data_IF_064023762404
#
_entry.id   IF_064023762404
#
_cell.length_a   1.000
_cell.length_b   1.000
_cell.length_c   1.000
_cell.angle_alpha   90.00
_cell.angle_beta   90.00
_cell.angle_gamma   90.00
#
_symmetry.space_group_name_H-M   'P 1'
#
loop_
_entity.id
_entity.type
_entity.pdbx_description
1 polymer ?
#
# COMPACT_ATOMS: atom_id res chain seq x y z
N UNK A 1 66.11 -30.76 -57.22
CA UNK A 1 66.35 -31.79 -56.34
C UNK A 1 65.24 -31.64 -54.94
N UNK A 2 64.65 -33.32 -54.58
CA UNK A 2 63.66 -33.25 -53.27
C UNK A 2 63.15 -32.49 -52.21
N UNK A 3 61.63 -32.94 -52.16
CA UNK A 3 60.88 -32.26 -51.40
C UNK A 3 61.02 -32.23 -49.69
N UNK A 4 60.53 -31.34 -49.75
CA UNK A 4 59.47 -31.34 -48.09
C UNK A 4 57.85 -30.77 -48.32
N UNK A 5 57.05 -32.14 -48.22
CA UNK A 5 55.85 -32.12 -47.82
C UNK A 5 55.80 -31.39 -46.38
N UNK A 6 54.63 -30.36 -45.67
CA UNK A 6 54.10 -30.64 -44.20
C UNK A 6 53.21 -29.79 -44.69
N UNK A 7 51.78 -30.41 -44.58
CA UNK A 7 51.12 -30.66 -43.28
C UNK A 7 49.97 -29.62 -43.33
N UNK A 8 48.92 -29.87 -43.89
CA UNK A 8 47.66 -29.67 -43.70
C UNK A 8 47.26 -29.14 -41.77
N UNK A 9 47.11 -28.57 -40.88
CA UNK A 9 47.84 -29.16 -39.74
C UNK A 9 47.17 -27.86 -38.66
N UNK A 10 47.64 -26.71 -39.41
CA UNK A 10 47.07 -25.11 -38.58
C UNK A 10 46.33 -24.29 -38.10
N UNK A 11 45.51 -25.04 -38.78
CA UNK A 11 44.13 -24.11 -38.91
C UNK A 11 43.01 -24.97 -38.00
N UNK A 12 43.26 -26.39 -37.52
CA UNK A 12 42.91 -26.69 -36.73
C UNK A 12 43.09 -26.18 -34.88
N UNK A 13 43.98 -25.82 -34.89
CA UNK A 13 44.43 -25.56 -33.34
C UNK A 13 44.01 -23.86 -32.83
N UNK A 14 43.72 -23.23 -34.05
CA UNK A 14 43.42 -21.70 -33.42
C UNK A 14 41.14 -21.96 -32.94
N UNK A 15 40.66 -23.02 -33.71
CA UNK A 15 38.98 -23.17 -33.22
C UNK A 15 39.21 -23.81 -32.31
N UNK A 16 40.13 -24.81 -31.49
CA UNK A 16 40.21 -25.36 -30.62
C UNK A 16 40.26 -24.47 -29.05
N UNK A 17 40.75 -23.45 -29.12
CA UNK A 17 40.57 -21.86 -28.18
C UNK A 17 39.32 -20.88 -28.29
N UNK A 18 39.13 -21.17 -28.94
CA UNK A 18 37.74 -20.16 -29.39
C UNK A 18 36.39 -20.87 -28.70
N UNK A 19 36.03 -22.00 -28.70
CA UNK A 19 35.99 -22.93 -27.80
C UNK A 19 35.63 -23.15 -26.40
N UNK A 20 36.61 -23.12 -25.52
CA UNK A 20 36.45 -23.14 -24.16
C UNK A 20 36.80 -21.88 -23.72
N UNK A 21 36.46 -21.03 -24.32
CA UNK A 21 35.72 -19.09 -23.13
C UNK A 21 34.74 -19.42 -23.40
N UNK A 22 33.93 -19.70 -24.65
CA UNK A 22 32.28 -20.22 -24.53
C UNK A 22 31.52 -20.86 -23.16
N UNK A 23 32.48 -21.81 -23.61
CA UNK A 23 32.09 -23.09 -22.55
C UNK A 23 32.66 -23.25 -20.96
N UNK A 24 32.98 -22.15 -20.01
CA UNK A 24 33.00 -21.33 -19.10
C UNK A 24 31.33 -20.42 -18.87
N UNK A 25 30.45 -19.91 -19.96
CA UNK A 25 29.30 -19.49 -19.83
C UNK A 25 28.10 -20.27 -19.34
N UNK A 26 28.11 -21.45 -19.73
CA UNK A 26 26.99 -22.89 -19.71
C UNK A 26 27.24 -23.60 -18.40
N UNK A 27 28.17 -23.85 -17.39
CA UNK A 27 28.21 -23.94 -16.64
C UNK A 27 26.68 -23.76 -15.82
N UNK A 28 25.67 -23.91 -15.74
CA UNK A 28 24.51 -23.57 -15.19
C UNK A 28 24.75 -23.85 -13.42
N UNK A 29 25.60 -23.31 -12.86
CA UNK A 29 25.42 -22.76 -11.98
C UNK A 29 23.71 -22.83 -11.45
N UNK A 30 23.13 -24.15 -10.64
CA UNK A 30 21.87 -23.92 -10.44
C UNK A 30 21.07 -22.55 -9.97
N UNK A 31 20.68 -21.73 -10.49
CA UNK A 31 20.22 -20.28 -10.25
C UNK A 31 19.22 -21.21 -9.40
N UNK A 32 19.90 -20.78 -7.76
CA UNK A 32 19.01 -20.99 -6.95
C UNK A 32 17.85 -19.99 -6.66
N UNK A 33 16.41 -20.91 -7.31
CA UNK A 33 15.42 -19.58 -7.96
C UNK A 33 15.54 -18.90 -7.25
N UNK A 34 15.51 -17.50 -7.04
CA UNK A 34 15.58 -16.54 -6.19
C UNK A 34 14.42 -16.15 -5.59
N UNK A 35 14.09 -16.73 -4.22
CA UNK A 35 12.90 -16.93 -3.85
C UNK A 35 11.63 -15.73 -3.89
N UNK A 36 11.09 -15.53 -4.59
CA UNK A 36 10.43 -14.38 -5.15
C UNK A 36 10.15 -13.20 -3.44
N UNK A 37 10.50 -12.40 -3.45
CA UNK A 37 10.77 -11.90 -1.91
C UNK A 37 8.89 -11.00 -1.75
N UNK A 38 8.50 -11.58 -0.41
CA UNK A 38 7.43 -11.11 -0.05
C UNK A 38 7.02 -9.39 -0.58
N UNK A 39 7.76 -8.95 -1.26
CA UNK A 39 7.90 -7.08 -1.13
C UNK A 39 7.17 -7.72 -2.86
N UNK A 40 8.09 -8.08 -3.80
CA UNK A 40 7.46 -8.70 -5.25
C UNK A 40 6.24 -8.87 -5.15
N UNK A 41 6.07 -10.27 -4.44
CA UNK A 41 4.77 -11.00 -4.08
C UNK A 41 3.48 -9.88 -3.93
N UNK A 42 4.08 -8.96 -3.10
CA UNK A 42 3.02 -7.98 -2.42
C UNK A 42 2.50 -6.94 -3.67
N UNK A 43 3.86 -6.63 -3.97
CA UNK A 43 3.32 -6.00 -5.27
C UNK A 43 2.85 -5.70 -6.86
N UNK A 44 2.98 -7.25 -6.74
CA UNK A 44 2.13 -8.31 -7.99
C UNK A 44 0.59 -8.16 -7.46
N UNK A 45 -0.13 -8.49 -6.28
CA UNK A 45 -1.18 -8.16 -5.90
C UNK A 45 -1.73 -7.21 -5.70
N UNK A 46 -0.99 -6.27 -5.25
CA UNK A 46 -1.50 -4.46 -5.51
C UNK A 46 -1.98 -4.39 -7.64
N UNK A 47 -1.37 -5.31 -8.07
CA UNK A 47 -1.70 -4.93 -9.53
C UNK A 47 -2.72 -5.98 -9.97
N UNK A 48 -3.23 -7.00 -9.48
CA UNK A 48 -3.96 -7.73 -9.88
C UNK A 48 -4.29 -9.04 -8.53
N UNK A 49 -5.22 -9.43 -8.15
CA UNK A 49 -5.85 -10.21 -7.16
C UNK A 49 -5.30 -11.42 -7.01
N UNK A 50 -4.71 -11.97 -8.43
CA UNK A 50 -4.07 -13.50 -8.60
C UNK A 50 -2.65 -13.39 -8.35
N UNK A 51 -1.52 -14.13 -8.03
CA UNK A 51 0.14 -14.01 -8.14
C UNK A 51 0.22 -15.60 -7.99
N UNK A 52 0.87 -16.01 -8.82
CA UNK A 52 1.50 -17.19 -9.09
C UNK A 52 2.43 -17.29 -9.09
N UNK A 53 3.75 -17.63 -8.47
CA UNK A 53 5.34 -17.84 -8.35
C UNK A 53 5.83 -19.09 -9.56
N UNK A 54 6.54 -18.14 -10.55
CA UNK A 54 6.97 -19.38 -11.34
C UNK A 54 7.48 -20.63 -10.74
N UNK A 55 8.31 -20.90 -9.64
CA UNK A 55 8.30 -22.29 -8.89
C UNK A 55 7.38 -23.10 -8.45
N UNK A 56 5.99 -22.41 -8.53
CA UNK A 56 4.57 -23.02 -8.62
C UNK A 56 3.59 -22.84 -9.38
N UNK A 57 4.20 -22.84 -10.61
CA UNK A 57 3.09 -22.81 -11.86
C UNK A 57 2.46 -23.94 -12.09
N UNK A 58 2.85 -25.25 -11.75
CA UNK A 58 2.49 -26.84 -11.82
C UNK A 58 1.15 -26.62 -11.02
N UNK A 59 1.00 -25.86 -9.95
CA UNK A 59 -0.26 -26.03 -9.28
C UNK A 59 -1.36 -25.09 -9.70
N UNK A 60 -1.13 -23.97 -10.14
CA UNK A 60 -2.11 -23.66 -11.09
C UNK A 60 -1.82 -22.84 -12.79
N UNK A 61 -2.46 -23.01 -13.49
CA UNK A 61 -1.91 -22.61 -14.88
C UNK A 61 -2.27 -21.64 -14.84
N UNK A 62 -1.72 -20.67 -16.11
CA UNK A 62 -1.67 -19.32 -16.31
C UNK A 62 -3.45 -18.86 -16.77
N UNK A 63 -4.06 -19.48 -17.39
CA UNK A 63 -5.26 -19.41 -17.93
C UNK A 63 -6.07 -19.61 -16.74
N UNK A 64 -6.10 -20.78 -15.65
CA UNK A 64 -6.75 -20.93 -14.09
C UNK A 64 -6.58 -19.53 -13.56
N UNK A 65 -5.47 -18.95 -13.02
CA UNK A 65 -4.83 -17.79 -12.55
C UNK A 65 -5.50 -16.73 -13.17
N UNK A 66 -6.22 -16.49 -14.51
CA UNK A 66 -6.36 -15.75 -15.32
C UNK A 66 -8.07 -15.58 -14.87
N UNK A 67 -8.61 -16.67 -15.06
CA UNK A 67 -10.21 -16.78 -15.00
C UNK A 67 -10.72 -16.69 -13.42
N UNK A 68 -9.72 -17.14 -12.32
CA UNK A 68 -9.80 -16.74 -11.00
C UNK A 68 -9.43 -15.19 -10.69
N UNK A 69 -8.30 -14.34 -11.12
CA UNK A 69 -8.46 -13.10 -11.17
C UNK A 69 -9.80 -12.60 -11.91
N UNK A 70 -10.19 -12.66 -12.97
CA UNK A 70 -11.47 -12.37 -13.59
C UNK A 70 -12.74 -12.17 -12.88
N UNK A 71 -12.74 -13.20 -12.32
CA UNK A 71 -14.06 -13.81 -11.18
C UNK A 71 -13.92 -12.99 -10.12
N UNK A 72 -12.89 -12.48 -9.40
CA UNK A 72 -12.43 -11.67 -8.10
C UNK A 72 -12.58 -10.27 -8.88
N UNK A 73 -11.98 -9.86 -9.93
CA UNK A 73 -12.62 -8.29 -10.35
C UNK A 73 -13.66 -8.12 -10.61
N UNK A 74 -14.55 -8.81 -11.10
CA UNK A 74 -15.87 -8.68 -11.49
C UNK A 74 -16.96 -8.76 -10.76
N UNK A 75 -16.80 -9.54 -9.58
CA UNK A 75 -17.76 -9.36 -7.85
C UNK A 75 -17.09 -8.28 -7.31
N UNK A 76 -15.81 -7.12 -7.47
CA UNK A 76 -15.46 -6.14 -6.63
C UNK A 76 -15.19 -6.19 -5.75
N UNK A 77 -14.43 -7.46 -5.32
CA UNK A 77 -14.09 -7.53 -4.04
C UNK A 77 -12.69 -7.50 -3.51
N UNK A 78 -12.25 -7.12 -1.98
CA UNK A 78 -10.58 -7.39 -2.17
C UNK A 78 -10.31 -8.38 -1.58
N UNK A 79 -10.09 -9.78 -2.03
CA UNK A 79 -9.73 -10.64 -2.17
C UNK A 79 -8.17 -11.02 -2.64
N UNK A 80 -7.38 -11.57 -2.22
CA UNK A 80 -5.79 -11.78 -2.78
C UNK A 80 -5.62 -12.48 -2.42
N UNK A 81 -5.17 -13.89 -3.63
CA UNK A 81 -4.44 -15.13 -3.98
C UNK A 81 -3.05 -15.19 -4.16
N UNK A 82 -2.69 -15.68 -3.48
CA UNK A 82 -1.08 -15.81 -3.63
C UNK A 82 -0.77 -17.35 -3.66
N UNK A 83 -0.17 -18.11 -4.94
CA UNK A 83 -0.04 -19.46 -4.85
C UNK A 83 1.91 -19.57 -4.86
N UNK A 84 2.54 -20.11 -4.20
CA UNK A 84 3.86 -20.08 -3.42
C UNK A 84 4.53 -21.33 -3.27
N UNK A 85 5.64 -21.96 -3.91
CA UNK A 85 6.72 -22.85 -3.50
C UNK A 85 6.32 -23.26 -2.14
N UNK A 86 6.58 -24.67 -2.02
CA UNK A 86 6.57 -25.51 -0.52
C UNK A 86 7.46 -24.53 0.68
N UNK A 87 8.51 -24.68 0.24
CA UNK A 87 9.37 -24.36 1.22
C UNK A 87 9.64 -22.71 0.79
N UNK A 88 8.88 -21.78 0.91
CA UNK A 88 8.44 -20.22 1.17
C UNK A 88 8.90 -20.07 2.31
N UNK A 89 8.62 -19.19 2.53
CA UNK A 89 8.83 -18.73 4.43
C UNK A 89 7.20 -18.48 5.14
N UNK A 90 7.19 -19.34 5.98
CA UNK A 90 5.53 -18.78 6.50
C UNK A 90 5.47 -17.59 7.81
N UNK A 91 6.87 -17.20 8.32
CA UNK A 91 6.91 -16.36 9.42
C UNK A 91 6.46 -15.32 9.03
N UNK A 92 5.16 -15.14 10.10
CA UNK A 92 4.58 -13.63 9.80
C UNK A 92 3.87 -13.35 8.42
N UNK A 93 4.25 -14.36 7.51
CA UNK A 93 3.44 -14.36 6.12
C UNK A 93 2.66 -13.12 5.66
N UNK A 94 1.32 -13.84 6.34
CA UNK A 94 0.16 -12.54 6.03
C UNK A 94 0.26 -11.67 6.43
N UNK A 95 1.01 -11.18 7.89
CA UNK A 95 1.52 -9.80 8.50
C UNK A 95 2.30 -8.91 7.43
N UNK A 96 3.56 -9.46 7.08
CA UNK A 96 4.41 -8.81 5.70
C UNK A 96 3.70 -8.53 4.53
N UNK A 97 2.66 -9.76 4.12
CA UNK A 97 2.14 -9.59 2.80
C UNK A 97 1.11 -8.66 3.04
N UNK A 98 -0.21 -8.36 3.60
CA UNK A 98 -0.81 -7.48 4.26
C UNK A 98 -0.07 -6.02 4.24
N UNK A 99 1.01 -5.80 5.12
CA UNK A 99 1.50 -4.66 5.04
C UNK A 99 2.52 -4.47 3.87
N UNK A 100 2.94 -4.84 3.19
CA UNK A 100 4.11 -4.82 1.88
C UNK A 100 2.88 -4.35 0.87
N UNK A 101 1.40 -4.95 1.01
CA UNK A 101 0.40 -5.44 -0.02
C UNK A 101 -0.20 -3.83 0.20
N UNK A 102 -0.29 -3.49 1.27
CA UNK A 102 -0.90 -1.83 1.83
C UNK A 102 -2.64 -2.00 1.23
N UNK A 103 -3.02 -3.03 1.03
CA UNK A 103 -4.53 -3.11 1.24
C UNK A 103 -5.42 -3.65 2.51
N UNK A 104 -6.73 -3.15 2.67
CA UNK A 104 -7.25 -4.19 3.54
C UNK A 104 -8.46 -5.06 2.40
N UNK A 105 -8.27 -6.46 2.70
CA UNK A 105 -8.67 -7.34 2.25
C UNK A 105 -8.56 -8.60 2.99
N UNK A 106 -8.85 -9.76 2.05
CA UNK A 106 -8.99 -11.05 2.35
C UNK A 106 -7.71 -11.81 1.64
N UNK A 107 -6.87 -12.27 2.59
CA UNK A 107 -5.43 -13.03 1.95
C UNK A 107 -5.18 -14.00 1.98
N UNK A 108 -5.60 -15.22 0.61
CA UNK A 108 -5.79 -16.48 0.47
C UNK A 108 -4.11 -16.98 0.31
N UNK A 109 -3.42 -18.00 0.86
CA UNK A 109 -2.11 -18.64 -0.01
C UNK A 109 -1.80 -19.74 0.24
N UNK A 110 -1.91 -20.57 -0.73
CA UNK A 110 -1.51 -21.84 -1.09
C UNK A 110 0.20 -22.08 -0.99
N UNK A 111 0.52 -22.58 -0.22
CA UNK A 111 2.01 -23.37 -0.13
C UNK A 111 2.24 -24.89 -1.01
N UNK A 112 2.65 -25.65 -1.45
CA UNK A 112 2.48 -26.47 -2.04
C UNK A 112 0.80 -26.82 -2.20
N UNK A 113 0.78 -28.44 -0.90
CA UNK A 113 -0.09 -28.54 -0.70
C UNK A 113 -0.91 -28.02 0.57
N UNK A 114 -0.55 -26.85 0.73
CA UNK A 114 -1.17 -26.23 2.14
C UNK A 114 -2.23 -24.86 1.81
N UNK A 115 -2.89 -24.69 2.83
CA UNK A 115 -3.66 -23.68 2.42
C UNK A 115 -4.16 -22.74 3.74
N UNK A 116 -3.76 -21.52 3.62
CA UNK A 116 -4.22 -21.20 4.88
C UNK A 116 -4.49 -19.25 4.24
N UNK A 117 -5.45 -18.66 4.90
CA UNK A 117 -6.30 -17.15 4.36
C UNK A 117 -6.56 -16.25 5.89
N UNK A 118 -6.07 -15.09 5.80
CA UNK A 118 -6.32 -14.25 6.88
C UNK A 118 -7.26 -13.11 6.33
N UNK A 119 -7.89 -12.35 6.93
CA UNK A 119 -8.60 -11.15 6.26
C UNK A 119 -8.64 -10.23 7.69
N UNK A 120 -8.38 -8.61 7.44
CA UNK A 120 -8.85 -7.57 8.19
C UNK A 120 -10.11 -7.82 8.53
N UNK A 121 -10.66 -7.88 9.77
CA UNK A 121 -11.89 -7.74 10.08
C UNK A 121 -13.14 -7.08 9.80
N UNK A 122 -13.22 -5.92 9.17
CA UNK A 122 -13.79 -5.22 7.85
C UNK A 122 -14.16 -5.84 6.75
N UNK A 123 -13.71 -6.93 6.47
CA UNK A 123 -13.79 -7.51 5.05
C UNK A 123 -14.54 -8.89 5.57
N UNK A 124 -13.79 -9.60 6.62
CA UNK A 124 -14.28 -11.44 6.70
C UNK A 124 -13.81 -11.18 8.44
N UNK A 125 -14.70 -11.74 9.01
CA UNK A 125 -15.02 -12.32 10.61
C UNK A 125 -13.37 -13.47 10.41
N UNK A 126 -13.01 -13.42 11.99
CA UNK A 126 -11.80 -14.57 11.94
C UNK A 126 -12.68 -15.87 11.79
N UNK A 127 -13.62 -16.42 12.39
CA UNK A 127 -14.69 -17.70 12.20
C UNK A 127 -15.35 -17.63 11.15
N UNK A 128 -15.66 -16.87 10.40
CA UNK A 128 -15.49 -17.07 8.86
C UNK A 128 -14.65 -17.36 7.69
N UNK A 129 -13.34 -16.85 8.32
CA UNK A 129 -12.36 -17.06 7.43
C UNK A 129 -11.85 -18.68 7.46
N UNK A 130 -12.05 -19.22 8.66
CA UNK A 130 -11.83 -20.11 9.44
C UNK A 130 -12.88 -21.05 9.09
N UNK A 131 -13.85 -21.08 8.86
CA UNK A 131 -14.55 -22.00 8.14
C UNK A 131 -15.03 -21.98 6.72
N UNK A 132 -14.19 -20.91 5.83
CA UNK A 132 -14.04 -21.17 4.96
C UNK A 132 -12.52 -22.37 4.47
N UNK A 133 -11.59 -22.01 4.90
CA UNK A 133 -10.09 -22.73 4.90
C UNK A 133 -10.70 -23.52 5.55
N UNK A 134 -11.57 -24.48 6.04
CA UNK A 134 -11.70 -25.67 6.70
C UNK A 134 -13.31 -26.32 5.39
N UNK A 135 -13.26 -25.73 4.96
CA UNK A 135 -14.34 -26.25 4.24
C UNK A 135 -13.19 -26.63 2.63
N UNK A 136 -12.58 -26.63 2.18
CA UNK A 136 -12.07 -26.51 0.94
C UNK A 136 -10.42 -27.26 1.55
N UNK A 137 -9.99 -28.20 2.67
CA UNK A 137 -9.03 -28.66 3.16
C UNK A 137 -9.31 -30.04 2.08
N UNK A 138 -8.06 -30.58 1.85
CA UNK A 138 -7.96 -31.89 0.69
C UNK A 138 -8.23 -31.34 -0.60
N UNK A 139 -8.55 -30.91 -1.27
CA UNK A 139 -8.93 -30.55 -2.42
C UNK A 139 -7.89 -30.02 -3.15
N UNK A 140 -8.10 -30.54 -4.17
CA UNK A 140 -6.66 -30.02 -5.66
C UNK A 140 -6.94 -28.64 -5.62
N UNK A 141 -5.04 -28.08 -6.14
CA UNK A 141 -4.95 -26.74 -6.24
C UNK A 141 -6.64 -26.13 -7.21
N UNK A 142 -6.72 -26.33 -7.77
CA UNK A 142 -7.53 -25.66 -8.67
C UNK A 142 -9.43 -25.35 -8.04
N UNK A 143 -9.59 -26.70 -7.25
CA UNK A 143 -10.91 -26.95 -6.80
C UNK A 143 -10.96 -26.20 -5.36
N UNK A 144 -9.44 -26.13 -5.07
CA UNK A 144 -9.67 -25.54 -3.38
C UNK A 144 -9.80 -24.03 -3.65
N UNK A 145 -9.02 -23.36 -4.44
CA UNK A 145 -9.07 -21.85 -5.08
C UNK A 145 -10.04 -21.45 -5.72
N UNK A 146 -10.85 -22.33 -6.02
CA UNK A 146 -11.92 -21.96 -6.77
C UNK A 146 -13.10 -21.96 -6.07
N UNK A 147 -13.18 -22.93 -5.09
CA UNK A 147 -14.49 -23.16 -4.47
C UNK A 147 -14.30 -21.95 -3.37
N UNK A 148 -12.95 -21.96 -2.59
CA UNK A 148 -12.39 -20.60 -1.56
C UNK A 148 -13.65 -19.56 -2.19
N UNK A 149 -12.79 -19.12 -3.27
CA UNK A 149 -13.03 -17.67 -3.94
C UNK A 149 -14.69 -17.68 -4.12
N UNK A 150 -15.50 -18.26 -4.43
CA UNK A 150 -16.75 -18.25 -4.80
C UNK A 150 -17.46 -18.42 -3.31
N UNK A 151 -17.23 -18.53 -2.62
CA UNK A 151 -17.68 -19.10 -0.92
C UNK A 151 -17.34 -17.61 -0.05
N UNK A 152 -16.14 -16.99 -0.50
CA UNK A 152 -14.97 -15.91 0.05
C UNK A 152 -15.89 -14.65 -0.60
N UNK A 153 -16.09 -14.66 -2.11
CA UNK A 153 -16.85 -13.60 -2.53
C UNK A 153 -18.26 -13.23 -2.66
N UNK A 154 -19.25 -14.76 -2.27
CA UNK A 154 -20.58 -14.21 -1.88
C UNK A 154 -20.69 -13.96 -0.09
N UNK A 155 -19.70 -14.06 0.62
CA UNK A 155 -19.72 -13.36 2.14
C UNK A 155 -18.79 -12.28 2.40
N UNK A 156 -17.97 -11.34 1.60
CA UNK A 156 -17.04 -10.67 1.92
C UNK A 156 -17.78 -9.12 1.65
N UNK A 157 -17.61 -8.41 2.78
CA UNK A 157 -17.21 -6.73 2.75
C UNK A 157 -16.20 -6.36 1.73
N UNK A 158 -16.59 -5.23 1.66
CA UNK A 158 -15.28 -3.87 0.67
C UNK A 158 -15.64 -4.53 -0.46
N UNK A 159 -14.58 -3.19 -1.32
CA UNK A 159 -14.75 -3.06 -2.70
C UNK A 159 -13.35 -3.42 -2.95
N UNK A 160 -13.12 -3.57 -4.53
CA UNK A 160 -11.81 -4.09 -4.95
C UNK A 160 -11.04 -2.52 -5.12
N UNK A 161 -9.37 -2.90 -5.14
CA UNK A 161 -8.41 -1.73 -5.08
C UNK A 161 -8.62 -1.27 -6.44
N UNK A 162 -9.16 0.23 -6.67
CA UNK A 162 -8.89 0.69 -7.88
C UNK A 162 -7.86 0.53 -8.77
N UNK A 163 -6.48 0.45 -8.30
CA UNK A 163 -5.41 -0.46 -9.39
C UNK A 163 -5.80 -1.57 -10.03
N UNK A 164 -7.39 -2.61 -9.85
CA UNK A 164 -7.68 -3.62 -10.28
C UNK A 164 -8.76 -3.15 -11.50
N UNK A 165 -8.85 -2.11 -11.46
CA UNK A 165 -10.61 -1.37 -12.47
C UNK A 165 -9.27 -1.03 -13.84
N UNK A 166 -10.07 -1.87 -15.37
CA UNK A 166 -9.29 -2.10 -16.31
C UNK A 166 -10.76 -1.80 -17.13
N UNK A 167 -11.17 -0.73 -17.56
CA UNK A 167 -12.34 -0.64 -18.73
C UNK A 167 -13.53 -1.50 -18.58
N UNK A 168 -14.80 -1.53 -18.11
CA UNK A 168 -16.16 -2.36 -18.37
C UNK A 168 -16.91 -1.74 -17.95
N UNK A 169 -18.14 -1.58 -18.99
CA UNK A 169 -19.52 -1.29 -18.17
C UNK A 169 -20.05 0.24 -17.67
N UNK A 170 -20.11 1.03 -18.78
CA UNK A 170 -21.06 2.31 -18.87
C UNK A 170 -21.57 2.78 -20.00
N UNK A 171 -22.56 2.86 -20.09
CA UNK A 171 -22.70 2.73 -21.40
C UNK A 171 -22.97 3.83 -21.86
N UNK A 172 -23.35 4.00 -23.34
CA UNK A 172 -24.23 5.14 -24.25
C UNK A 172 -22.51 5.84 -25.28
N UNK A 173 -22.26 5.59 -25.87
CA UNK A 173 -21.32 6.52 -26.75
C UNK A 173 -19.81 6.23 -27.85
N UNK A 174 -20.23 6.14 -29.08
CA UNK A 174 -19.20 6.88 -29.65
C UNK A 174 -18.43 4.96 -30.12
N UNK A 175 -18.92 4.55 -30.82
CA UNK A 175 -18.30 3.77 -32.52
C UNK A 175 -16.77 4.23 -32.20
N UNK A 176 -15.33 2.72 -32.13
CA UNK A 176 -14.16 2.39 -32.52
C UNK A 176 -13.33 1.95 -31.62
N UNK A 177 -13.53 0.75 -31.50
CA UNK A 177 -12.12 0.44 -30.53
C UNK A 177 -12.18 -1.41 -31.21
N UNK A 178 -11.18 -1.98 -32.18
CA UNK A 178 -11.36 -2.99 -32.69
C UNK A 178 -11.13 -4.17 -31.94
N UNK A 179 -11.41 -5.57 -31.82
CA UNK A 179 -11.21 -6.86 -31.24
C UNK A 179 -9.71 -7.21 -31.66
N UNK A 180 -8.57 -7.35 -30.82
CA UNK A 180 -7.26 -7.66 -30.71
C UNK A 180 -7.17 -8.49 -29.57
N UNK A 181 -7.70 -9.99 -29.70
CA UNK A 181 -6.81 -10.79 -29.39
C UNK A 181 -5.23 -11.31 -29.80
N UNK A 182 -4.35 -11.03 -28.31
CA UNK A 182 -2.82 -10.92 -29.06
C UNK A 182 -2.13 -10.60 -27.79
N UNK A 183 -1.12 -11.80 -27.28
CA UNK A 183 -0.02 -11.54 -26.72
C UNK A 183 0.63 -10.33 -27.48
N UNK A 184 1.41 -9.47 -26.73
CA UNK A 184 2.49 -8.75 -26.98
C UNK A 184 3.32 -8.83 -25.16
N UNK A 185 3.38 -9.72 -25.07
CA UNK A 185 4.35 -9.63 -23.79
C UNK A 185 6.29 -9.84 -24.68
N UNK A 186 7.08 -8.59 -23.82
CA UNK A 186 8.29 -8.61 -24.27
C UNK A 186 8.58 -7.48 -24.75
N UNK A 187 7.90 -6.14 -25.37
CA UNK A 187 8.63 -5.01 -26.10
C UNK A 187 7.95 -3.54 -25.75
N UNK A 188 7.55 -3.31 -24.58
CA UNK A 188 7.20 -2.40 -24.23
C UNK A 188 7.20 -1.72 -23.08
N UNK A 189 7.90 -2.15 -22.49
CA UNK A 189 7.96 -2.02 -20.60
C UNK A 189 8.54 -0.25 -20.81
N UNK A 190 9.21 -0.31 -20.89
CA UNK A 190 9.74 1.23 -20.58
C UNK A 190 9.03 2.57 -20.90
N UNK A 191 8.25 2.55 -21.86
CA UNK A 191 7.33 3.55 -22.01
C UNK A 191 6.12 3.95 -21.20
N UNK A 192 5.45 2.70 -21.33
CA UNK A 192 4.28 3.07 -19.81
C UNK A 192 4.79 3.05 -18.46
N UNK A 193 5.67 2.56 -17.79
CA UNK A 193 6.53 2.55 -17.08
C UNK A 193 6.37 3.54 -16.37
N UNK A 194 7.29 4.56 -17.26
CA UNK A 194 7.41 5.91 -17.35
C UNK A 194 5.92 6.68 -16.97
N UNK A 195 5.01 6.58 -18.14
CA UNK A 195 3.83 7.15 -17.89
C UNK A 195 2.65 7.30 -16.37
N UNK A 196 3.05 5.79 -16.07
CA UNK A 196 2.16 5.15 -14.91
C UNK A 196 3.02 5.72 -13.45
N UNK A 197 4.62 5.40 -13.80
CA UNK A 197 5.56 6.09 -12.59
C UNK A 197 5.19 7.53 -12.68
N UNK A 198 5.10 8.58 -13.38
CA UNK A 198 4.19 10.08 -13.41
C UNK A 198 3.30 10.01 -13.05
N UNK A 199 2.39 9.24 -13.06
CA UNK A 199 1.01 9.64 -12.59
C UNK A 199 1.12 9.59 -11.08
N UNK A 200 1.96 8.46 -10.64
CA UNK A 200 1.69 8.11 -9.17
C UNK A 200 2.56 9.25 -8.70
N UNK A 201 3.72 9.66 -9.56
CA UNK A 201 4.43 10.42 -8.69
C UNK A 201 3.92 12.27 -8.99
N UNK A 202 3.23 12.27 -9.77
CA UNK A 202 2.12 13.34 -9.31
C UNK A 202 1.21 13.38 -8.83
N UNK A 203 0.46 12.86 -8.44
CA UNK A 203 -0.35 12.53 -7.44
C UNK A 203 0.39 12.21 -6.07
N UNK A 204 1.58 12.23 -5.87
CA UNK A 204 2.12 12.26 -4.27
C UNK A 204 2.55 13.88 -4.49
N UNK A 205 2.91 14.26 -5.74
CA UNK A 205 3.51 15.78 -5.88
C UNK A 205 1.99 16.79 -5.82
N UNK A 206 1.01 16.34 -6.04
CA UNK A 206 -0.47 17.18 -5.86
C UNK A 206 -0.84 16.96 -4.62
N UNK A 207 -0.29 15.94 -3.51
CA UNK A 207 -0.78 15.78 -2.09
C UNK A 207 -0.01 16.53 -1.49
N UNK A 208 1.39 17.03 -1.95
CA UNK A 208 2.29 17.45 -1.31
C UNK A 208 2.40 18.84 -1.40
N UNK A 209 1.70 19.25 -2.63
CA UNK A 209 1.60 20.58 -2.84
C UNK A 209 0.56 21.04 -2.10
N UNK A 210 -0.52 19.83 -2.17
CA UNK A 210 -1.77 20.59 -1.57
C UNK A 210 -1.85 20.97 0.19
N UNK A 211 -1.31 20.06 0.74
CA UNK A 211 -0.04 20.23 2.28
C UNK A 211 0.53 21.24 1.99
N UNK A 212 1.62 21.63 1.38
CA UNK A 212 2.44 22.65 1.44
C UNK A 212 1.72 24.24 1.27
N UNK A 213 0.42 24.18 0.67
CA UNK A 213 -0.92 25.35 0.58
C UNK A 213 -1.23 25.47 1.75
N UNK A 214 -1.61 24.01 2.56
CA UNK A 214 -2.63 24.30 3.48
C UNK A 214 -1.52 24.89 4.93
N UNK A 215 -0.20 24.16 4.81
CA UNK A 215 0.82 24.25 5.88
C UNK A 215 1.06 25.99 6.22
N UNK A 216 1.18 26.80 5.09
CA UNK A 216 1.75 28.32 5.21
C UNK A 216 0.50 28.97 5.63
N UNK A 217 -0.73 28.52 5.58
CA UNK A 217 -2.23 29.33 6.29
C UNK A 217 -2.29 28.51 7.47
N UNK A 218 -1.26 27.44 8.04
CA UNK A 218 -2.05 26.71 9.21
C UNK A 218 -0.25 26.93 10.46
N UNK A 219 1.03 27.85 9.74
CA UNK A 219 2.04 27.80 10.20
C UNK A 219 1.43 29.56 10.15
N UNK A 220 0.93 29.90 9.62
CA UNK A 220 0.40 31.52 10.17
C UNK A 220 -0.57 31.53 11.00
N UNK A 221 -2.02 30.51 11.10
CA UNK A 221 -2.46 30.58 12.59
C UNK A 221 -1.48 30.07 14.20
N UNK A 222 -0.69 28.88 13.99
CA UNK A 222 -0.03 28.99 14.63
C UNK A 222 1.02 30.11 15.20
N UNK A 223 1.15 30.74 14.37
CA UNK A 223 2.02 31.67 14.32
C UNK A 223 1.24 32.81 15.35
N UNK A 224 -0.03 33.47 14.78
CA UNK A 224 -0.83 34.49 15.11
C UNK A 224 -1.08 33.62 16.53
N UNK A 225 -1.14 32.55 16.70
CA UNK A 225 -2.01 31.96 17.89
C UNK A 225 -0.60 32.34 19.57
N UNK A 226 0.33 31.74 18.60
CA UNK A 226 1.84 32.36 19.71
C UNK A 226 1.83 33.72 19.85
N UNK A 227 1.46 34.94 19.43
CA UNK A 227 1.28 36.07 19.44
C UNK A 227 -0.41 36.70 20.49
N UNK A 228 -1.13 35.75 20.02
CA UNK A 228 -2.38 35.50 20.93
C UNK A 228 -1.94 35.41 22.50
N UNK A 229 -1.21 34.33 22.51
CA UNK A 229 -0.57 33.76 23.96
C UNK A 229 0.44 34.96 24.53
N UNK A 230 1.44 35.80 23.69
CA UNK A 230 2.13 36.29 23.96
C UNK A 230 1.70 38.12 24.64
N UNK A 231 0.32 38.17 23.69
CA UNK A 231 -0.23 39.73 23.68
C UNK A 231 -1.67 39.32 25.36
N UNK A 232 -1.30 38.12 25.83
CA UNK A 232 -1.98 37.96 27.36
C UNK A 232 -1.22 38.50 28.38
N UNK A 233 0.06 38.08 28.46
CA UNK A 233 0.83 38.57 29.50
C UNK A 233 0.60 38.21 30.51
N UNK A 234 0.31 36.61 30.98
CA UNK A 234 0.05 36.43 31.83
C UNK A 234 1.34 35.39 32.56
N UNK A 235 1.47 35.54 33.38
CA UNK A 235 2.40 35.06 34.61
C UNK A 235 1.71 34.03 35.58
N UNK A 236 1.92 32.98 35.33
CA UNK A 236 1.71 31.93 36.38
C UNK A 236 1.39 31.82 37.78
N UNK A 237 3.14 32.82 38.27
CA UNK A 237 3.58 33.15 39.32
C UNK A 237 3.25 34.46 40.27
N UNK A 238 2.53 35.29 39.55
CA UNK A 238 2.12 36.69 39.07
C UNK A 238 0.77 36.62 40.84
N UNK A 239 0.27 37.66 41.39
CA UNK A 239 0.04 38.30 42.43
C UNK A 239 -1.22 38.46 42.08
N UNK A 240 -2.37 37.06 41.82
CA UNK A 240 -3.48 37.07 41.24
C UNK A 240 -4.25 35.77 40.54
N UNK A 241 -2.80 35.24 40.21
CA UNK A 241 -3.10 34.24 39.62
C UNK A 241 -3.53 32.93 40.38
N UNK A 242 -4.70 32.33 40.49
CA UNK A 242 -5.21 31.32 40.72
C UNK A 242 -5.34 30.20 40.49
N UNK A 243 -5.66 28.80 40.75
CA UNK A 243 -5.07 27.88 40.30
C UNK A 243 -5.43 27.08 39.04
N UNK A 244 -7.15 27.74 38.73
CA UNK A 244 -8.06 27.47 37.71
C UNK A 244 -7.03 28.46 36.39
N UNK A 245 -7.04 29.45 37.16
CA UNK A 245 -6.15 30.22 36.13
C UNK A 245 -4.33 29.59 35.32
N UNK A 246 -4.05 29.34 35.90
CA UNK A 246 -3.19 28.56 35.77
C UNK A 246 -3.29 26.91 35.18
N UNK A 247 -4.22 26.69 35.72
CA UNK A 247 -4.65 25.30 34.67
C UNK A 247 -5.19 25.85 33.17
N UNK A 248 -5.53 26.62 33.03
CA UNK A 248 -6.40 27.45 31.62
C UNK A 248 -4.70 27.73 30.90
N UNK A 249 -3.90 28.22 31.76
CA UNK A 249 -2.42 28.61 31.23
C UNK A 249 -1.97 27.09 30.12
N UNK A 250 -1.82 26.24 31.43
CA UNK A 250 -1.16 25.21 30.80
C UNK A 250 -1.43 24.51 30.20
N UNK A 251 -3.06 24.38 29.91
CA UNK A 251 -3.55 23.77 28.72
C UNK A 251 -3.41 24.45 27.55
N UNK A 252 -3.10 26.11 27.44
CA UNK A 252 -3.09 26.92 26.45
C UNK A 252 -1.60 26.19 25.93
N UNK A 253 -0.59 26.39 26.77
CA UNK A 253 0.74 25.76 26.45
C UNK A 253 0.64 24.60 25.58
N UNK A 254 -0.26 23.76 26.04
CA UNK A 254 -0.28 22.47 26.15
C UNK A 254 -0.50 22.27 24.60
N UNK A 255 -1.85 23.08 24.06
CA UNK A 255 -2.31 23.13 22.86
C UNK A 255 -1.56 23.69 21.99
N UNK A 256 -0.51 24.70 22.09
CA UNK A 256 0.29 25.15 21.13
C UNK A 256 1.32 24.04 20.72
N UNK A 257 1.92 23.82 21.98
CA UNK A 257 2.89 22.85 21.29
C UNK A 257 2.47 21.11 20.71
N UNK A 258 1.17 21.26 20.89
CA UNK A 258 0.79 19.94 20.32
C UNK A 258 0.68 20.05 18.88
N UNK A 259 -0.07 21.20 18.34
CA UNK A 259 -0.28 22.15 17.50
C UNK A 259 0.74 22.36 16.61
N UNK A 260 2.12 22.20 17.23
CA UNK A 260 3.50 22.71 16.55
C UNK A 260 3.85 21.22 16.17
N UNK A 261 3.65 20.17 16.89
CA UNK A 261 4.08 18.57 16.83
C UNK A 261 3.34 18.18 15.98
N UNK A 262 2.07 18.27 15.81
CA UNK A 262 1.31 17.49 14.51
C UNK A 262 1.33 18.78 13.51
N UNK A 263 1.67 20.08 13.25
CA UNK A 263 2.14 20.83 11.61
C UNK A 263 3.63 20.05 11.41
N UNK A 264 4.49 19.45 12.32
CA UNK A 264 5.75 18.95 12.08
C UNK A 264 5.98 17.27 11.48
N UNK A 265 4.58 16.67 12.01
CA UNK A 265 4.79 15.32 11.77
C UNK A 265 4.08 15.18 10.35
N UNK A 266 2.50 15.77 9.91
CA UNK A 266 2.16 15.98 8.81
C UNK A 266 2.40 15.37 7.94
N UNK A 267 1.90 14.75 6.89
CA UNK A 267 2.21 13.91 5.84
C UNK A 267 1.82 13.91 4.84
N UNK A 268 0.11 14.33 4.92
CA UNK A 268 -1.27 14.46 4.08
C UNK A 268 -1.86 15.68 4.50
N UNK A 269 -2.30 16.38 3.95
CA UNK A 269 -3.33 17.30 4.06
C UNK A 269 -4.38 17.04 4.91
N UNK A 270 -5.01 16.02 4.82
CA UNK A 270 -5.63 15.26 6.07
C UNK A 270 -5.38 15.41 7.39
N UNK A 271 -4.01 15.22 7.94
CA UNK A 271 -3.12 15.77 9.10
C UNK A 271 -3.34 17.04 9.93
N UNK A 272 -3.90 17.72 8.90
CA UNK A 272 -3.74 19.33 9.39
C UNK A 272 -5.28 19.47 10.21
N UNK A 273 -5.86 18.85 9.83
CA UNK A 273 -7.54 18.94 11.02
C UNK A 273 -6.90 18.64 12.25
N UNK A 274 -5.92 18.03 13.01
CA UNK A 274 -5.61 17.63 14.23
C UNK A 274 -5.01 19.08 14.27
N UNK A 275 -4.40 19.95 14.04
CA UNK A 275 -3.58 20.94 14.09
C UNK A 275 -4.72 21.99 14.43
N UNK A 276 -5.88 22.44 13.53
CA UNK A 276 -7.04 23.23 13.45
C UNK A 276 -7.54 22.78 14.87
N UNK A 277 -8.02 21.58 15.18
CA UNK A 277 -8.58 20.76 16.56
C UNK A 277 -7.72 21.76 17.86
N UNK A 278 -6.52 21.47 17.57
CA UNK A 278 -5.27 21.55 18.70
C UNK A 278 -5.76 23.02 18.92
N UNK A 279 -5.31 23.96 17.90
CA UNK A 279 -5.36 25.39 17.79
C UNK A 279 -6.62 25.82 18.65
N UNK A 280 -8.12 25.26 18.52
CA UNK A 280 -9.25 25.86 18.41
C UNK A 280 -9.42 25.46 20.20
N UNK A 281 -9.16 24.49 20.69
CA UNK A 281 -9.01 23.78 21.77
C UNK A 281 -7.64 24.74 22.42
N UNK A 282 -6.85 25.11 22.29
CA UNK A 282 -6.20 26.28 22.90
C UNK A 282 -6.94 27.79 22.93
N UNK A 283 -7.05 27.84 21.87
CA UNK A 283 -8.21 29.23 22.19
C UNK A 283 -8.85 29.37 22.92
N UNK A 284 -9.78 28.07 23.08
CA UNK A 284 -10.82 27.97 24.31
C UNK A 284 -10.69 28.50 25.24
N UNK A 285 -9.43 27.51 25.71
CA UNK A 285 -8.49 27.75 27.02
C UNK A 285 -7.97 29.29 27.76
N UNK A 286 -7.40 29.72 26.48
CA UNK A 286 -7.01 30.76 26.59
C UNK A 286 -8.41 32.03 26.69
N UNK A 287 -9.53 31.85 26.12
CA UNK A 287 -10.50 32.54 26.18
C UNK A 287 -11.04 32.63 27.87
N UNK A 288 -11.44 31.00 28.47
CA UNK A 288 -11.30 30.98 29.45
C UNK A 288 -10.66 31.69 30.63
N UNK A 289 -9.39 31.65 30.36
CA UNK A 289 -8.29 32.63 31.31
C UNK A 289 -8.61 33.76 31.04
N UNK A 290 -9.06 34.49 29.57
CA UNK A 290 -8.70 35.90 29.88
C UNK A 290 -10.79 36.36 30.30
N UNK A 291 -11.71 35.55 30.42
CA UNK A 291 -12.56 35.59 31.33
C UNK A 291 -12.92 35.42 32.76
N UNK A 292 -11.61 35.26 33.02
CA UNK A 292 -11.64 34.64 34.37
C UNK A 292 -10.56 35.73 35.59
N UNK A 293 -9.44 36.48 34.39
CA UNK A 293 -8.68 37.61 34.84
C UNK A 293 -10.18 38.82 34.64
N UNK A 294 -10.55 38.69 33.39
CA UNK A 294 -11.65 40.20 33.88
C UNK A 294 -12.83 39.88 34.53
N UNK A 295 -13.13 38.67 35.43
CA UNK A 295 -14.11 38.53 36.06
C UNK A 295 -15.58 38.38 35.41
N UNK A 296 -15.55 38.01 33.92
CA UNK A 296 -16.68 37.57 32.98
C UNK A 296 -17.05 36.65 32.90
N UNK A 297 -18.18 36.30 32.80
CA UNK A 297 -18.68 35.01 32.32
C UNK A 297 -18.00 33.96 31.37
N UNK A 298 -17.37 32.58 32.09
CA UNK A 298 -16.92 31.60 30.89
C UNK A 298 -17.61 30.91 30.27
N UNK A 299 -16.92 31.06 28.61
CA UNK A 299 -17.44 30.67 27.23
C UNK A 299 -18.14 29.53 27.93
N UNK A 300 -19.22 29.17 26.95
CA UNK A 300 -19.55 27.76 26.50
C UNK A 300 -18.72 26.87 25.05
N UNK A 301 -18.81 25.90 25.36
CA UNK A 301 -18.23 25.12 24.28
C UNK A 301 -19.20 24.63 22.96
N UNK A 302 -19.14 25.26 22.22
CA UNK A 302 -20.01 25.18 21.15
C UNK A 302 -19.68 23.84 20.71
N UNK A 303 -20.97 22.24 20.36
CA UNK A 303 -20.66 20.91 20.28
C UNK A 303 -20.50 21.29 18.94
N UNK A 304 -19.40 20.25 18.46
CA UNK A 304 -18.48 20.41 17.04
C UNK A 304 -19.69 19.43 16.70
N UNK A 305 -20.07 20.16 15.51
CA UNK A 305 -20.83 19.88 14.55
C UNK A 305 -20.51 18.62 13.63
N UNK A 306 -20.14 17.18 13.90
CA UNK A 306 -19.15 16.34 12.99
C UNK A 306 -20.31 16.72 12.15
N UNK A 307 -20.10 17.31 10.75
CA UNK A 307 -20.73 16.57 9.67
C UNK A 307 -19.91 15.82 8.77
N UNK A 308 -20.81 14.71 8.72
CA UNK A 308 -20.55 13.55 7.95
C UNK A 308 -19.84 13.42 6.50
#
# INVERSE_FOLDING_TARGET
MKAVALTRASVRLLVALAVAVVAVLSTGVPRAAATTGISAVAEALRRGPVYVDPAASAQLSPAEAAALSRRIKDADKPLFVAVLPAGYPTRNLFTDLRTATGITGAYAVRLGDRFDARADASVLSRTAVRNLVTSVQGEDAKTQLTDFTDRALANMGGSAPASWGGTGAGGTGSTTALITTGAVLVAGGVGAYALVRRGRSRRVAEQRAALEKLRVVVDEDITAFGEELDRLDFHPAEAGADDAMRADYERTLDAYEQAKQYMADARRPEDVRAVTEALEDGRFSLAQLAARREGRPLPERRPHVLRP
#
